data_IF_471654570284
#
_entry.id   IF_471654570284
#
_cell.length_a   1.000
_cell.length_b   1.000
_cell.length_c   1.000
_cell.angle_alpha   90.00
_cell.angle_beta   90.00
_cell.angle_gamma   90.00
#
_symmetry.space_group_name_H-M   'P 1'
#
loop_
_entity.id
_entity.type
_entity.pdbx_description
1 polymer ?
#
# COMPACT_ATOMS: atom_id res chain seq x y z
N UNK A 1 -4.29 6.95 -7.47
CA UNK A 1 -3.49 6.51 -7.71
C UNK A 1 -2.93 5.03 -7.52
N UNK A 2 -2.23 5.10 -6.45
CA UNK A 2 -1.69 3.45 -6.05
C UNK A 2 -3.00 2.30 -5.83
N UNK A 3 -3.94 2.91 -5.12
CA UNK A 3 -5.29 1.76 -5.41
C UNK A 3 -5.93 1.69 -6.28
N UNK A 4 -5.78 2.33 -7.51
CA UNK A 4 -5.86 1.84 -8.87
C UNK A 4 -5.20 1.20 -9.36
N UNK A 5 -3.69 0.85 -9.53
CA UNK A 5 -2.75 0.20 -9.40
C UNK A 5 -3.30 -1.42 -9.05
N UNK A 6 -3.33 -0.99 -7.44
CA UNK A 6 -3.62 -2.54 -6.89
C UNK A 6 -4.71 -3.09 -7.50
N UNK A 7 -5.85 -2.26 -8.02
CA UNK A 7 -7.21 -3.23 -8.63
C UNK A 7 -6.65 -3.43 -9.87
N UNK A 8 -6.31 -3.12 -10.29
CA UNK A 8 -5.32 -2.99 -12.26
C UNK A 8 -4.90 -4.90 -12.01
N UNK A 9 -3.98 -4.76 -11.54
CA UNK A 9 -3.88 -6.04 -10.96
C UNK A 9 -4.08 -7.41 -10.52
N UNK A 10 -5.13 -7.23 -9.20
CA UNK A 10 -5.83 -7.61 -9.25
C UNK A 10 -7.01 -8.34 -10.48
N UNK A 11 -7.29 -7.27 -11.25
CA UNK A 11 -8.16 -7.53 -12.82
C UNK A 11 -7.24 -8.61 -13.69
N UNK A 12 -6.30 -7.99 -13.68
CA UNK A 12 -5.43 -8.65 -14.81
C UNK A 12 -4.86 -10.47 -14.27
N UNK A 13 -5.03 -10.48 -12.91
CA UNK A 13 -4.52 -11.76 -12.50
C UNK A 13 -5.87 -12.94 -11.74
N UNK A 14 -7.28 -12.32 -11.94
CA UNK A 14 -8.37 -12.98 -11.43
C UNK A 14 -9.84 -12.36 -12.29
N UNK A 15 -9.38 -12.03 -13.15
CA UNK A 15 -10.54 -11.09 -14.12
C UNK A 15 -11.37 -10.19 -13.06
N UNK A 16 -12.23 -9.30 -14.05
CA UNK A 16 -12.84 -8.16 -13.73
C UNK A 16 -14.12 -8.51 -12.00
N UNK A 17 -14.77 -9.98 -13.06
CA UNK A 17 -15.59 -10.14 -11.97
C UNK A 17 -14.91 -10.67 -10.51
N UNK A 18 -14.13 -11.33 -10.20
CA UNK A 18 -13.74 -11.86 -8.90
C UNK A 18 -12.69 -10.39 -8.37
N UNK A 19 -12.36 -9.51 -9.30
CA UNK A 19 -11.20 -8.32 -8.45
C UNK A 19 -12.38 -7.49 -7.94
N UNK A 20 -13.56 -7.12 -8.24
CA UNK A 20 -14.59 -6.84 -7.89
C UNK A 20 -15.23 -7.56 -6.37
N UNK A 21 -15.78 -8.52 -6.72
CA UNK A 21 -15.92 -9.05 -5.30
C UNK A 21 -14.84 -9.35 -4.46
N UNK A 22 -13.60 -9.12 -4.67
CA UNK A 22 -12.43 -9.20 -3.47
C UNK A 22 -12.65 -7.89 -2.63
N UNK A 23 -12.77 -6.17 -3.68
CA UNK A 23 -12.94 -5.34 -3.71
C UNK A 23 -13.68 -4.86 -2.45
N UNK A 24 -15.33 -5.63 -3.33
CA UNK A 24 -16.63 -5.37 -2.25
C UNK A 24 -16.50 -5.95 -1.14
N UNK A 25 -15.95 -7.33 -0.63
CA UNK A 25 -15.19 -7.67 0.19
C UNK A 25 -14.50 -7.13 1.19
N UNK A 26 -13.57 -6.24 0.77
CA UNK A 26 -12.46 -5.55 2.09
C UNK A 26 -13.74 -4.61 2.23
N UNK A 27 -14.07 -3.43 1.97
CA UNK A 27 -15.19 -2.55 1.63
C UNK A 27 -15.85 -3.09 2.83
N UNK A 28 -16.76 -4.47 2.57
CA UNK A 28 -17.67 -5.15 3.84
C UNK A 28 -16.85 -4.90 5.22
N UNK A 29 -15.53 -4.89 4.89
CA UNK A 29 -15.11 -5.26 6.20
C UNK A 29 -14.36 -4.35 6.72
N UNK A 30 -14.11 -2.72 6.22
CA UNK A 30 -13.80 -2.49 6.86
C UNK A 30 -14.26 -1.60 8.30
N UNK A 31 -13.03 -1.67 9.47
CA UNK A 31 -13.04 -0.90 10.40
C UNK A 31 -13.65 0.43 10.69
N UNK A 32 -13.17 0.94 10.05
CA UNK A 32 -13.47 2.56 9.64
C UNK A 32 -13.77 3.14 8.68
N UNK A 33 -14.01 4.24 8.60
CA UNK A 33 -14.04 4.86 7.60
C UNK A 33 -12.63 4.99 6.58
N UNK A 34 -12.41 5.19 5.30
CA UNK A 34 -11.00 4.98 5.07
C UNK A 34 -10.31 6.25 5.28
N UNK A 35 -8.85 6.26 5.71
CA UNK A 35 -8.25 6.90 6.03
C UNK A 35 -7.56 8.16 5.17
N UNK A 36 -7.02 9.16 5.16
CA UNK A 36 -6.44 10.23 4.14
C UNK A 36 -5.61 9.70 3.45
N UNK A 37 -4.71 9.16 5.02
CA UNK A 37 -3.46 8.84 4.11
C UNK A 37 -2.63 7.66 5.08
N UNK A 38 -1.50 6.64 4.94
CA UNK A 38 -0.97 5.20 5.07
C UNK A 38 -0.34 6.27 6.36
N UNK A 39 -0.21 7.23 6.77
CA UNK A 39 0.62 7.39 8.13
C UNK A 39 -0.78 7.14 9.31
N UNK A 40 -1.57 7.59 8.47
CA UNK A 40 -2.87 7.80 9.69
C UNK A 40 -3.58 5.89 10.20
N UNK A 41 -3.60 5.59 9.38
CA UNK A 41 -3.99 4.26 9.16
C UNK A 41 -3.20 3.35 9.80
N UNK A 42 -1.69 3.62 10.19
CA UNK A 42 -0.31 2.35 10.40
C UNK A 42 -0.77 2.95 12.31
N UNK A 43 -0.67 4.31 12.13
CA UNK A 43 -1.22 4.46 13.88
C UNK A 43 -1.97 4.32 14.14
N UNK A 44 -3.37 4.04 13.23
CA UNK A 44 -4.53 3.46 13.58
C UNK A 44 -4.94 1.66 14.04
N UNK A 45 -4.13 1.35 13.54
CA UNK A 45 -3.07 0.07 13.67
C UNK A 45 -3.05 -0.22 14.66
N UNK A 46 -1.36 0.81 14.99
CA UNK A 46 -1.01 1.05 16.42
C UNK A 46 -1.76 0.90 17.40
N UNK A 47 -2.78 1.55 17.45
CA UNK A 47 -3.84 2.24 18.40
C UNK A 47 -4.94 0.71 18.70
N UNK A 48 -5.05 -0.37 17.91
CA UNK A 48 -5.71 -1.47 17.97
C UNK A 48 -7.32 -0.81 17.28
N UNK A 49 -7.36 0.43 16.73
CA UNK A 49 -8.63 0.06 15.92
C UNK A 49 -8.79 -0.52 14.78
N UNK A 50 -7.91 -1.49 14.16
CA UNK A 50 -8.10 -2.23 12.98
C UNK A 50 -6.77 -2.88 13.14
N UNK A 51 -7.00 -4.24 12.72
CA UNK A 51 -6.15 -5.44 12.58
C UNK A 51 -4.67 -5.24 11.69
N UNK A 52 -5.66 -5.15 10.39
CA UNK A 52 -4.90 -5.13 9.20
C UNK A 52 -5.19 -3.97 8.52
N UNK A 53 -4.36 -3.53 7.35
CA UNK A 53 -4.26 -2.56 6.56
C UNK A 53 -3.44 -2.37 5.44
N UNK A 54 -3.68 -2.22 4.68
CA UNK A 54 -3.59 -2.30 3.27
C UNK A 54 -2.38 -0.52 2.83
N UNK A 55 -1.04 -0.71 3.23
CA UNK A 55 -0.10 0.35 2.79
C UNK A 55 0.47 0.56 2.04
N UNK A 56 1.30 1.45 1.63
CA UNK A 56 2.83 1.53 0.96
C UNK A 56 3.89 1.46 2.06
N UNK A 57 4.60 0.11 1.97
CA UNK A 57 5.41 -0.13 3.14
C UNK A 57 6.81 0.95 3.13
N UNK A 58 6.62 1.82 2.26
CA UNK A 58 7.80 2.41 2.92
C UNK A 58 7.64 3.94 4.32
N UNK A 59 5.92 3.93 4.35
CA UNK A 59 5.47 4.11 5.44
C UNK A 59 5.87 4.05 6.80
N UNK A 60 5.61 2.87 6.83
CA UNK A 60 5.94 1.70 8.01
C UNK A 60 7.49 2.08 8.45
N UNK A 61 8.31 1.89 7.31
CA UNK A 61 9.51 2.22 7.33
C UNK A 61 10.17 3.23 7.89
N UNK A 62 9.79 4.50 7.62
CA UNK A 62 9.47 5.86 7.80
C UNK A 62 9.06 5.74 9.81
N UNK A 63 8.03 5.40 9.99
CA UNK A 63 7.77 5.51 11.37
C UNK A 63 8.32 4.10 11.95
N UNK A 64 9.50 3.29 11.68
CA UNK A 64 9.95 2.26 12.55
C UNK A 64 11.54 3.09 12.80
N UNK A 65 11.84 3.86 11.48
CA UNK A 65 12.94 4.26 11.90
C UNK A 65 13.31 5.76 12.96
N UNK A 66 11.70 6.42 12.81
CA UNK A 66 11.19 7.44 13.94
C UNK A 66 11.11 6.37 15.45
N UNK A 67 10.76 5.45 14.95
CA UNK A 67 10.57 4.98 16.73
C UNK A 67 10.11 3.76 16.45
N UNK A 68 11.48 3.27 16.88
CA UNK A 68 11.90 1.69 16.90
C UNK A 68 11.27 0.58 17.28
N UNK A 69 10.37 1.07 18.32
CA UNK A 69 9.29 0.06 18.85
C UNK A 69 8.12 0.12 18.86
N UNK A 70 7.86 1.21 17.25
CA UNK A 70 6.33 0.79 16.71
C UNK A 70 6.04 -0.41 16.32
N UNK A 71 4.29 -0.66 16.85
CA UNK A 71 4.18 -1.97 17.21
C UNK A 71 3.29 -2.59 16.20
N UNK A 72 4.04 -2.29 15.00
CA UNK A 72 3.07 -2.84 13.40
C UNK A 72 4.56 -3.24 12.72
N UNK A 73 3.86 -4.51 12.18
CA UNK A 73 4.83 -5.46 11.16
C UNK A 73 3.99 -5.02 10.02
N UNK A 74 5.35 -5.92 9.16
CA UNK A 74 4.77 -5.79 7.66
C UNK A 74 4.24 -7.28 7.41
N UNK A 75 2.95 -7.52 6.67
CA UNK A 75 3.16 -8.69 6.00
C UNK A 75 2.85 -8.55 4.60
N UNK A 76 3.48 -9.54 3.82
CA UNK A 76 4.05 -9.78 2.68
C UNK A 76 2.97 -10.33 2.44
N UNK A 77 1.42 -10.73 1.51
CA UNK A 77 0.63 -11.68 1.14
C UNK A 77 0.77 -12.55 -0.24
N UNK A 78 0.54 -13.36 -0.27
CA UNK A 78 0.74 -14.37 -1.60
C UNK A 78 1.39 -15.02 -1.69
N UNK A 79 3.02 -14.87 -0.84
CA UNK A 79 4.07 -15.08 -1.30
C UNK A 79 4.33 -16.45 -1.83
N UNK A 80 3.50 -17.44 -1.91
CA UNK A 80 3.36 -18.38 -2.66
C UNK A 80 2.69 -18.75 -3.95
N UNK A 81 1.78 -17.99 -4.23
CA UNK A 81 1.55 -16.99 -5.70
C UNK A 81 2.15 -16.14 -6.39
N UNK A 82 1.13 -15.18 -6.82
CA UNK A 82 1.57 -14.29 -7.73
C UNK A 82 2.62 -13.00 -6.74
N UNK A 83 2.70 -13.34 -5.79
CA UNK A 83 3.63 -12.52 -4.67
C UNK A 83 2.77 -11.02 -4.57
N UNK A 84 3.25 -10.07 -3.44
CA UNK A 84 2.39 -8.77 -3.26
C UNK A 84 2.93 -7.60 -4.70
N UNK A 85 2.11 -6.95 -4.49
CA UNK A 85 1.76 -6.05 -5.30
C UNK A 85 2.69 -4.85 -5.28
N UNK A 86 3.48 -4.32 -6.51
CA UNK A 86 4.74 -3.90 -6.32
C UNK A 86 4.67 -2.22 -7.36
N UNK A 87 4.39 -1.03 -6.49
CA UNK A 87 4.57 -0.23 -7.26
C UNK A 87 5.94 0.36 -7.64
N UNK A 88 5.96 0.61 -8.81
CA UNK A 88 7.43 1.04 -9.10
C UNK A 88 7.36 2.67 -9.01
N UNK A 89 8.41 3.51 -8.37
CA UNK A 89 8.67 5.41 -8.52
C UNK A 89 9.51 5.40 -9.76
N UNK A 90 9.80 6.10 -10.51
CA UNK A 90 10.98 6.25 -11.50
C UNK A 90 10.95 7.64 -11.27
N UNK A 91 12.61 8.10 -12.10
CA UNK A 91 12.93 9.45 -11.90
C UNK A 91 13.65 9.03 -13.12
N UNK A 92 13.71 10.43 -13.88
CA UNK A 92 14.63 10.76 -14.96
C UNK A 92 14.96 12.21 -14.97
N UNK A 93 16.05 12.54 -16.07
CA UNK A 93 16.93 13.87 -16.06
C UNK A 93 15.97 14.31 -17.67
N UNK A 94 15.36 15.71 -17.65
CA UNK A 94 14.72 15.91 -18.90
C UNK A 94 15.95 16.58 -19.97
N UNK A 95 15.41 16.21 -21.01
CA UNK A 95 16.38 16.63 -22.41
C UNK A 95 17.42 17.77 -21.97
N UNK A 96 16.65 18.99 -21.59
CA UNK A 96 16.94 20.31 -21.67
C UNK A 96 17.33 20.58 -19.99
N UNK A 97 17.60 20.01 -19.18
CA UNK A 97 17.75 20.43 -17.38
C UNK A 97 19.17 20.90 -17.71
N UNK A 98 19.68 22.08 -16.74
CA UNK A 98 20.63 22.98 -17.35
C UNK A 98 21.60 22.52 -16.02
N UNK A 99 20.93 21.35 -15.06
CA UNK A 99 22.30 20.69 -13.77
C UNK A 99 21.91 19.18 -13.99
N UNK A 100 22.47 18.61 -14.87
CA UNK A 100 22.22 17.24 -14.86
C UNK A 100 23.35 16.46 -14.03
N UNK A 101 24.34 17.14 -13.31
CA UNK A 101 25.60 16.59 -12.87
C UNK A 101 25.33 16.72 -11.29
N UNK A 102 24.23 17.32 -11.18
CA UNK A 102 23.38 17.56 -9.16
C UNK A 102 22.99 16.57 -9.03
#
# INVERSE_FOLDING_TARGET
VYNQSLVAILIAEYGEAQAERIVRAWVANLATAPFSNDTLLLEAIAAGQCDVGVVNSYYLGRLQAARPDFPVALHWADQAGAGVHVNISGAGVARHAGHVAE
#
